data_IF_314613199985
#
_entry.id   IF_314613199985
#
_cell.length_a   1.000
_cell.length_b   1.000
_cell.length_c   1.000
_cell.angle_alpha   90.00
_cell.angle_beta   90.00
_cell.angle_gamma   90.00
#
_symmetry.space_group_name_H-M   'P 1'
#
loop_
_entity.id
_entity.type
_entity.pdbx_description
1 polymer ?
#
# COMPACT_ATOMS: atom_id res chain seq x y z
N UNK A 1 -9.82 34.72 24.30
CA UNK A 1 -9.90 32.93 24.44
C UNK A 1 -10.53 32.17 23.15
N UNK A 2 -10.00 30.73 22.61
CA UNK A 2 -10.02 29.98 21.71
C UNK A 2 -10.70 30.09 20.61
N UNK A 3 -9.98 29.85 19.43
CA UNK A 3 -10.68 29.48 18.65
C UNK A 3 -9.65 28.19 18.26
N UNK A 4 -9.14 27.39 18.62
CA UNK A 4 -8.72 26.35 17.94
C UNK A 4 -9.15 26.17 16.81
N UNK A 5 -8.25 25.85 15.55
CA UNK A 5 -8.27 25.30 14.43
C UNK A 5 -8.95 24.31 14.75
N UNK A 6 -9.97 23.25 14.42
CA UNK A 6 -9.78 21.55 13.96
C UNK A 6 -8.93 21.62 13.13
N UNK A 7 -7.59 20.91 13.58
CA UNK A 7 -6.95 19.95 12.82
C UNK A 7 -7.98 18.79 12.59
N UNK A 8 -8.17 18.98 10.84
CA UNK A 8 -8.95 18.06 10.09
C UNK A 8 -7.98 16.33 10.15
N UNK A 9 -7.97 16.04 11.33
CA UNK A 9 -7.20 14.67 11.08
C UNK A 9 -7.52 13.50 9.94
N UNK A 10 -7.00 14.13 8.64
CA UNK A 10 -7.55 13.75 7.55
C UNK A 10 -7.01 11.97 7.25
N UNK A 11 -7.25 11.19 7.73
CA UNK A 11 -7.51 9.54 6.97
C UNK A 11 -8.11 9.24 5.81
N UNK A 12 -7.42 9.08 4.87
CA UNK A 12 -7.67 8.21 3.71
C UNK A 12 -7.43 7.03 3.06
N UNK A 13 -8.32 6.16 2.44
CA UNK A 13 -7.63 4.96 1.61
C UNK A 13 -7.35 5.55 0.41
N UNK A 14 -5.96 5.01 -0.22
CA UNK A 14 -5.36 4.79 -1.81
C UNK A 14 -4.61 3.48 -2.02
N UNK A 15 -5.06 3.15 -2.94
CA UNK A 15 -5.01 1.60 -3.63
C UNK A 15 -4.03 2.26 -4.71
N UNK A 16 -2.89 1.65 -4.65
CA UNK A 16 -2.33 1.90 -5.79
C UNK A 16 -2.03 0.34 -6.79
N UNK A 17 -1.49 0.60 -7.94
CA UNK A 17 -1.37 -1.23 -8.85
C UNK A 17 0.05 -0.23 -9.24
N UNK A 18 1.20 -0.40 -8.81
CA UNK A 18 2.96 -0.83 -9.26
C UNK A 18 3.42 -1.61 -10.44
N UNK A 19 3.55 -1.60 -11.18
CA UNK A 19 4.19 -1.78 -12.56
C UNK A 19 3.64 -1.86 -14.14
N UNK A 20 4.28 -2.40 -14.97
CA UNK A 20 3.97 -1.70 -16.44
C UNK A 20 2.75 -2.63 -16.96
N UNK A 21 1.89 -3.13 -16.22
CA UNK A 21 0.32 -3.69 -17.08
C UNK A 21 1.13 -4.62 -17.48
N UNK A 22 1.90 -4.94 -18.35
CA UNK A 22 2.32 -6.40 -19.36
C UNK A 22 1.69 -7.41 -18.94
N UNK A 23 0.80 -8.19 -19.82
CA UNK A 23 0.62 -9.32 -19.31
C UNK A 23 1.67 -10.44 -19.18
N UNK A 24 1.35 -11.14 -18.03
CA UNK A 24 2.37 -11.63 -17.67
C UNK A 24 3.64 -11.31 -16.12
N UNK A 25 3.46 -10.00 -16.64
CA UNK A 25 4.62 -9.08 -15.56
C UNK A 25 4.39 -9.20 -14.27
N UNK A 26 5.26 -8.63 -13.44
CA UNK A 26 4.99 -8.23 -11.68
C UNK A 26 4.30 -7.24 -11.98
N UNK A 27 3.23 -7.51 -10.84
CA UNK A 27 2.60 -6.73 -10.68
C UNK A 27 2.00 -6.40 -9.20
N UNK A 28 2.65 -5.39 -8.66
CA UNK A 28 2.47 -5.30 -7.01
C UNK A 28 1.41 -4.21 -6.69
N UNK A 29 0.05 -4.85 -5.86
CA UNK A 29 -1.22 -4.12 -5.65
C UNK A 29 -0.77 -3.95 -4.17
N UNK A 30 -0.78 -2.78 -4.10
CA UNK A 30 -0.84 -1.87 -2.62
C UNK A 30 -1.97 -1.29 -2.15
N UNK A 31 -2.55 -1.59 -0.88
CA UNK A 31 -3.72 -0.84 -0.10
C UNK A 31 -3.16 -0.27 0.80
N UNK A 32 -3.19 1.09 1.24
CA UNK A 32 -2.44 1.91 2.43
C UNK A 32 -4.11 2.46 2.57
N UNK A 33 -3.80 2.89 4.16
CA UNK A 33 -4.19 3.64 5.15
C UNK A 33 -3.53 5.01 5.57
N UNK A 34 -3.68 6.04 5.27
CA UNK A 34 -2.88 6.91 5.36
C UNK A 34 -3.36 7.95 6.35
N UNK A 35 -2.36 8.40 7.42
CA UNK A 35 -3.04 9.12 8.70
C UNK A 35 -2.26 10.36 8.46
N UNK A 36 -2.74 11.65 8.70
CA UNK A 36 -2.70 12.67 9.00
C UNK A 36 -1.73 13.04 9.72
N UNK A 37 -2.54 12.68 11.24
CA UNK A 37 -1.13 13.09 12.09
C UNK A 37 0.00 12.24 12.44
N UNK A 38 1.19 12.55 12.13
CA UNK A 38 2.16 11.74 12.52
C UNK A 38 2.74 11.10 10.68
N UNK A 39 1.95 11.43 9.97
CA UNK A 39 2.74 11.08 8.55
C UNK A 39 3.03 9.35 8.75
N UNK A 40 1.77 8.66 9.25
CA UNK A 40 2.11 7.32 9.40
C UNK A 40 0.80 6.55 8.03
N UNK A 41 1.56 5.72 7.41
CA UNK A 41 1.15 4.78 6.47
C UNK A 41 1.43 3.32 7.17
N UNK A 42 -0.32 2.84 6.65
CA UNK A 42 -0.81 1.03 7.27
C UNK A 42 -0.89 0.62 6.24
N UNK A 43 -0.98 -0.62 6.12
CA UNK A 43 -1.71 -1.21 4.70
C UNK A 43 -1.34 -2.50 4.42
N UNK A 44 -1.71 -3.23 3.08
CA UNK A 44 -1.39 -4.05 2.50
C UNK A 44 -0.96 -4.84 1.66
N UNK A 45 0.25 -5.52 0.99
CA UNK A 45 0.75 -5.47 -0.55
C UNK A 45 0.42 -6.77 -0.70
N UNK A 46 0.26 -7.26 -2.24
CA UNK A 46 0.03 -8.31 -2.78
C UNK A 46 1.17 -8.21 -4.29
N UNK A 47 2.40 -9.06 -3.92
CA UNK A 47 3.01 -9.21 -5.57
C UNK A 47 2.61 -10.27 -6.20
N UNK A 48 2.13 -10.39 -7.79
CA UNK A 48 2.40 -11.43 -8.16
C UNK A 48 2.36 -11.23 -9.46
N UNK A 49 3.14 -12.37 -9.98
CA UNK A 49 3.23 -12.99 -11.23
C UNK A 49 2.71 -14.28 -11.94
N UNK A 50 2.00 -14.02 -13.05
CA UNK A 50 1.03 -15.14 -13.94
C UNK A 50 2.30 -16.08 -14.84
N UNK A 51 3.21 -15.35 -14.99
CA UNK A 51 4.21 -16.07 -15.72
C UNK A 51 5.20 -17.11 -14.74
N UNK A 52 5.73 -18.19 -15.30
CA UNK A 52 6.80 -19.31 -14.84
C UNK A 52 8.03 -18.32 -14.51
N UNK A 53 8.62 -18.43 -13.02
CA UNK A 53 7.84 -19.08 -12.30
C UNK A 53 7.13 -18.47 -11.36
N UNK A 54 5.95 -18.97 -11.30
CA UNK A 54 5.15 -18.21 -10.43
C UNK A 54 5.40 -17.45 -9.58
N UNK A 55 4.87 -16.44 -8.75
CA UNK A 55 5.22 -15.32 -7.74
C UNK A 55 3.75 -15.04 -7.24
N UNK A 56 3.85 -15.40 -5.72
CA UNK A 56 2.76 -14.30 -4.66
C UNK A 56 3.37 -13.83 -3.86
N UNK A 57 3.84 -12.90 -3.21
CA UNK A 57 4.12 -12.42 -1.92
C UNK A 57 3.03 -11.44 -1.27
N UNK A 58 2.61 -11.74 0.15
CA UNK A 58 1.87 -11.17 0.80
C UNK A 58 2.79 -10.49 1.68
N UNK A 59 2.42 -9.07 2.09
CA UNK A 59 3.26 -8.70 3.43
C UNK A 59 2.12 -7.56 3.49
N UNK A 60 1.98 -7.19 5.01
CA UNK A 60 1.86 -6.10 6.07
C UNK A 60 2.68 -4.59 5.80
N UNK A 61 2.16 -3.94 5.61
CA UNK A 61 3.02 -2.67 5.11
C UNK A 61 2.77 -1.93 6.02
N UNK A 62 3.78 -0.78 6.42
CA UNK A 62 4.01 -0.12 8.01
C UNK A 62 5.15 0.97 7.10
N UNK A 63 4.94 1.88 7.53
CA UNK A 63 5.71 3.04 7.45
C UNK A 63 5.21 4.79 7.30
N UNK A 64 5.80 5.42 6.34
CA UNK A 64 5.15 7.11 7.00
C UNK A 64 5.44 7.80 5.02
N UNK A 65 5.17 8.89 5.24
CA UNK A 65 5.47 9.89 3.93
C UNK A 65 5.83 11.06 4.14
N UNK A 66 6.38 11.88 3.56
CA UNK A 66 6.87 12.98 3.27
C UNK A 66 6.76 14.20 2.01
N UNK A 67 6.51 15.18 2.43
CA UNK A 67 6.10 16.13 1.11
C UNK A 67 7.76 16.83 0.86
N UNK A 68 7.86 16.54 -0.46
CA UNK A 68 9.24 17.15 -0.73
C UNK A 68 9.22 18.82 -2.23
N UNK A 69 9.31 19.37 -1.71
CA UNK A 69 9.18 20.50 -2.29
C UNK A 69 10.07 21.25 -2.82
N UNK A 70 10.45 21.33 -3.95
CA UNK A 70 11.29 21.71 -4.88
C UNK A 70 11.16 23.17 -5.32
N UNK A 71 11.95 24.01 -6.06
CA UNK A 71 11.50 25.40 -6.29
C UNK A 71 10.76 25.49 -7.30
N UNK A 72 10.14 24.23 -7.89
CA UNK A 72 9.45 24.07 -9.28
C UNK A 72 7.97 23.34 -9.44
N UNK A 73 8.59 22.05 -8.22
CA UNK A 73 7.70 20.64 -8.19
C UNK A 73 7.61 20.20 -6.81
N UNK A 74 6.40 20.15 -6.28
CA UNK A 74 6.36 19.28 -4.86
C UNK A 74 6.07 17.59 -5.77
N UNK A 75 6.59 16.97 -4.99
CA UNK A 75 6.55 15.31 -4.73
C UNK A 75 6.21 14.90 -3.17
N UNK A 76 5.81 13.44 -3.16
CA UNK A 76 5.41 12.83 -2.07
C UNK A 76 6.24 11.51 -2.56
N UNK A 77 6.90 11.58 -1.00
CA UNK A 77 8.17 10.18 -0.80
C UNK A 77 7.28 9.35 0.29
N UNK A 78 6.88 8.39 0.00
CA UNK A 78 5.92 7.14 0.55
C UNK A 78 7.25 5.95 1.33
N UNK A 79 7.63 5.88 2.49
CA UNK A 79 8.49 5.02 2.42
C UNK A 79 7.74 3.69 3.24
N UNK A 80 8.15 2.32 3.10
CA UNK A 80 7.66 1.33 3.66
C UNK A 80 8.47 0.12 3.98
N UNK A 81 7.85 -0.52 5.00
CA UNK A 81 8.95 -1.91 5.07
C UNK A 81 7.90 -3.11 5.54
N UNK A 82 7.82 -3.96 4.58
CA UNK A 82 7.15 -5.07 4.51
C UNK A 82 7.21 -6.23 5.45
N UNK A 83 6.37 -6.88 6.54
CA UNK A 83 6.20 -7.98 7.01
C UNK A 83 5.63 -9.00 6.68
N UNK A 84 6.50 -10.24 6.58
CA UNK A 84 5.08 -11.06 6.37
C UNK A 84 3.91 -11.51 7.46
N UNK A 85 2.88 -12.34 7.20
CA UNK A 85 1.71 -12.35 7.80
C UNK A 85 2.60 -13.58 9.12
N UNK A 86 2.35 -13.98 10.24
CA UNK A 86 3.16 -14.99 10.34
C UNK A 86 1.86 -15.96 11.63
N UNK A 87 1.23 -16.98 11.71
CA UNK A 87 -0.07 -17.52 12.03
C UNK A 87 0.66 -17.75 13.66
N UNK A 88 0.17 -16.97 15.00
CA UNK A 88 1.00 -16.83 16.11
C UNK A 88 1.70 -16.02 16.17
N UNK A 89 2.93 -16.55 17.63
CA UNK A 89 3.67 -15.91 17.79
C UNK A 89 4.79 -16.05 17.15
N UNK A 90 5.26 -15.22 16.30
CA UNK A 90 6.89 -15.82 15.41
C UNK A 90 8.46 -16.27 16.50
N UNK A 91 8.39 -17.02 16.19
CA UNK A 91 9.91 -17.80 17.01
C UNK A 91 11.00 -16.58 16.91
N UNK A 92 11.74 -16.52 18.37
CA UNK A 92 12.81 -15.38 18.90
C UNK A 92 13.66 -15.37 17.71
N UNK A 93 14.34 -14.00 16.59
CA UNK A 93 14.91 -14.31 15.84
C UNK A 93 14.08 -14.33 14.69
N UNK A 94 13.47 -14.75 14.15
CA UNK A 94 12.91 -14.80 12.84
C UNK A 94 12.62 -13.45 12.18
N UNK A 95 13.41 -12.83 11.52
CA UNK A 95 12.75 -11.91 10.37
C UNK A 95 11.86 -12.22 9.22
N UNK A 96 11.15 -11.54 9.46
CA UNK A 96 9.46 -11.80 8.66
C UNK A 96 9.63 -10.52 7.82
N UNK A 97 10.92 -9.85 8.30
CA UNK A 97 10.84 -8.39 7.06
C UNK A 97 10.41 -9.09 5.42
N UNK A 98 9.96 -9.15 4.24
CA UNK A 98 9.91 -9.21 3.07
C UNK A 98 9.83 -8.49 2.40
N UNK A 99 9.34 -6.88 2.37
CA UNK A 99 9.67 -6.42 0.72
C UNK A 99 9.89 -4.74 1.71
N UNK A 100 10.58 -4.01 1.01
CA UNK A 100 11.25 -2.62 1.34
C UNK A 100 10.56 -2.20 -0.16
N UNK A 101 9.66 -1.05 0.12
CA UNK A 101 8.82 -0.31 -0.66
C UNK A 101 9.21 1.29 -0.38
N UNK A 102 9.86 2.03 -2.46
CA UNK A 102 9.48 3.23 -1.64
C UNK A 102 8.96 3.88 -3.37
N UNK A 103 7.91 4.99 -2.91
CA UNK A 103 6.99 5.47 -3.97
C UNK A 103 7.55 6.82 -4.56
N UNK A 104 7.71 7.42 -4.85
CA UNK A 104 7.98 8.83 -4.89
C UNK A 104 6.14 9.18 -5.85
N UNK A 105 5.55 9.58 -5.53
CA UNK A 105 4.08 10.37 -5.97
C UNK A 105 4.46 11.90 -6.77
N UNK A 106 3.86 12.20 -7.60
CA UNK A 106 3.48 13.49 -7.72
C UNK A 106 2.16 14.48 -6.52
N UNK A 107 2.58 15.56 -6.68
CA UNK A 107 1.08 15.96 -5.18
C UNK A 107 -0.12 15.92 -5.19
N UNK A 108 -0.41 14.61 -6.35
CA UNK A 108 -1.93 14.68 -6.57
C UNK A 108 -2.25 13.38 -5.91
N UNK A 109 -1.41 12.70 -5.17
CA UNK A 109 -1.43 11.38 -4.84
C UNK A 109 -1.71 10.17 -5.38
N UNK A 110 -1.81 10.58 -7.11
CA UNK A 110 -2.57 9.65 -8.13
C UNK A 110 -1.50 8.56 -9.08
N UNK A 111 -0.55 9.38 -9.23
CA UNK A 111 0.30 8.52 -9.93
C UNK A 111 2.45 9.08 -9.33
N UNK A 112 2.96 7.95 -10.04
CA UNK A 112 4.49 8.05 -9.74
C UNK A 112 4.97 7.22 -10.15
N UNK A 113 6.07 6.85 -9.41
CA UNK A 113 7.46 5.71 -9.69
C UNK A 113 7.65 5.02 -8.56
N UNK A 114 7.75 3.59 -8.48
CA UNK A 114 8.12 2.93 -7.47
C UNK A 114 9.37 1.81 -7.67
N UNK A 115 10.18 1.92 -6.45
CA UNK A 115 11.23 1.01 -6.27
C UNK A 115 10.91 0.20 -5.26
N UNK A 116 11.21 -1.10 -5.36
CA UNK A 116 10.74 -1.94 -4.50
C UNK A 116 12.03 -2.84 -4.58
N UNK A 117 12.11 -3.88 -3.11
CA UNK A 117 12.63 -5.06 -2.83
C UNK A 117 11.83 -5.85 -2.42
N UNK A 118 12.14 -7.16 -3.01
CA UNK A 118 10.85 -8.66 -1.80
C UNK A 118 11.84 -9.97 -1.69
N UNK A 119 11.41 -10.67 -1.12
CA UNK A 119 12.09 -11.58 -0.89
C UNK A 119 11.49 -12.67 -1.44
N UNK A 120 11.91 -13.46 -2.72
CA UNK A 120 10.88 -14.96 -3.16
C UNK A 120 11.07 -15.84 -2.76
N UNK A 121 10.50 -16.87 -3.20
CA UNK A 121 10.49 -18.15 -3.05
C UNK A 121 11.73 -18.74 -2.34
N UNK A 122 12.71 -18.65 -2.74
CA UNK A 122 13.86 -18.77 -2.08
C UNK A 122 14.40 -18.62 -1.10
N UNK A 123 13.85 -17.00 -0.89
CA UNK A 123 14.13 -16.01 0.51
C UNK A 123 15.27 -15.39 -0.20
N UNK A 124 15.57 -15.05 -1.33
CA UNK A 124 16.28 -13.77 -2.10
C UNK A 124 16.09 -12.91 -2.43
N UNK A 125 16.55 -11.56 -2.29
CA UNK A 125 16.36 -10.02 -2.37
C UNK A 125 16.26 -9.89 -3.91
N UNK A 126 15.21 -9.65 -4.40
CA UNK A 126 14.44 -8.79 -6.11
C UNK A 126 14.48 -7.68 -5.75
N UNK A 127 15.44 -6.62 -6.51
CA UNK A 127 15.33 -5.51 -6.53
C UNK A 127 14.56 -5.14 -8.14
N UNK A 128 13.35 -4.66 -7.83
CA UNK A 128 12.59 -3.67 -8.87
C UNK A 128 12.92 -2.37 -8.98
N UNK A 129 13.15 -1.67 -9.67
CA UNK A 129 13.25 -0.26 -10.08
C UNK A 129 12.38 0.49 -10.93
N UNK A 130 12.06 1.64 -11.24
CA UNK A 130 11.79 2.60 -11.81
C UNK A 130 10.32 1.92 -12.27
N UNK A 131 8.99 1.24 -11.81
CA UNK A 131 7.81 0.86 -11.66
C UNK A 131 7.26 2.12 -12.06
N UNK A 132 6.18 1.85 -12.74
CA UNK A 132 5.09 3.38 -12.79
C UNK A 132 3.95 2.74 -11.81
N UNK A 133 3.42 3.95 -10.92
CA UNK A 133 2.33 3.96 -10.05
C UNK A 133 1.17 4.28 -10.24
N UNK A 134 -0.02 4.10 -10.51
CA UNK A 134 -0.99 4.40 -10.83
C UNK A 134 -2.18 4.05 -9.30
N UNK A 135 -2.82 5.23 -9.24
CA UNK A 135 -3.96 4.79 -8.18
C UNK A 135 -5.08 4.07 -8.61
N UNK A 136 -5.68 3.23 -8.48
CA UNK A 136 -6.65 2.04 -8.80
C UNK A 136 -7.89 3.07 -8.35
N UNK A 137 -8.82 3.65 -9.25
CA UNK A 137 -9.63 4.48 -9.02
C UNK A 137 -10.47 3.53 -8.17
N UNK A 138 -10.93 4.12 -7.13
CA UNK A 138 -11.79 3.34 -5.91
C UNK A 138 -13.13 3.42 -5.82
N UNK A 139 -13.41 2.33 -7.04
CA UNK A 139 -14.87 2.04 -7.57
C UNK A 139 -15.35 1.27 -6.32
N UNK A 140 -14.60 0.97 -5.29
CA UNK A 140 -14.99 -0.34 -4.53
C UNK A 140 -15.17 0.20 -2.95
N UNK A 141 -15.14 1.55 -2.94
CA UNK A 141 -16.32 1.73 -1.73
C UNK A 141 -17.65 1.76 -2.27
N UNK A 142 -17.82 0.35 -1.85
CA UNK A 142 -19.16 -0.58 -2.11
C UNK A 142 -19.96 -0.14 -0.50
N UNK A 143 -20.41 1.23 -0.72
CA UNK A 143 -21.06 1.67 0.49
C UNK A 143 -21.52 0.58 1.88
N UNK A 144 -21.08 1.23 2.78
CA UNK A 144 -21.17 0.73 3.93
C UNK A 144 -22.77 0.28 4.36
N UNK A 145 -23.70 1.04 3.73
CA UNK A 145 -25.26 1.09 3.55
C UNK A 145 -25.52 -0.39 3.16
N UNK A 146 -24.80 -0.60 1.83
CA UNK A 146 -25.14 -2.25 1.13
C UNK A 146 -25.02 -3.43 1.79
N UNK A 147 -23.37 -3.46 3.17
CA UNK A 147 -23.23 -4.35 3.74
C UNK A 147 -24.45 -4.42 5.17
N UNK A 148 -25.20 -3.35 5.14
CA UNK A 148 -25.80 -3.51 6.61
C UNK A 148 -27.23 -3.78 6.15
N UNK A 149 -28.05 -3.69 4.35
CA UNK A 149 -28.88 -4.34 4.23
C UNK A 149 -28.71 -5.83 4.25
N UNK A 150 -27.48 -6.36 3.64
CA UNK A 150 -27.44 -7.89 3.67
C UNK A 150 -27.30 -8.21 4.77
N UNK A 151 -27.48 -7.85 6.23
CA UNK A 151 -27.41 -7.65 7.08
C UNK A 151 -29.19 -8.08 7.95
N UNK A 152 -29.73 -7.10 7.03
CA UNK A 152 -31.51 -7.00 8.09
C UNK A 152 -32.19 -8.52 7.13
N UNK A 153 -32.07 -8.58 6.15
CA UNK A 153 -32.62 -10.08 4.96
C UNK A 153 -32.28 -10.93 5.52
N UNK A 154 -31.36 -11.70 6.30
CA UNK A 154 -30.69 -12.82 7.23
C UNK A 154 -31.64 -13.09 8.50
N UNK A 155 -31.41 -11.88 8.90
CA UNK A 155 -32.24 -11.87 10.37
C UNK A 155 -33.82 -11.62 10.20
N UNK A 156 -34.43 -11.30 9.33
CA UNK A 156 -35.97 -12.32 8.87
C UNK A 156 -36.30 -12.90 8.33
N UNK A 157 -35.90 -14.26 7.99
CA UNK A 157 -35.96 -15.34 7.40
C UNK A 157 -35.54 -16.44 8.59
#
# INVERSE_FOLDING_TARGET
MKNQTNQSHDVFLASYIIGNKLAGGIRFDVKLLVGGPGQSITGKGNITQAVSPPLHVHTELTGNYHYQATMRDCHIMINLQGYQAYPGIPPVGVDLHNVTLRILLNDDWKSGVAFYSYKDSDGNWVDVENQPVTLESNDQVENLEKLTATHKELSEA
#
